data_IF_218374739041
#
_entry.id   IF_218374739041
#
_cell.length_a   1.000
_cell.length_b   1.000
_cell.length_c   1.000
_cell.angle_alpha   90.00
_cell.angle_beta   90.00
_cell.angle_gamma   90.00
#
_symmetry.space_group_name_H-M   'P 1'
#
loop_
_entity.id
_entity.type
_entity.pdbx_description
1 polymer ?
#
# COMPACT_ATOMS: atom_id res chain seq x y z
N UNK A 1 -5.37 -22.32 -29.74
CA UNK A 1 -6.67 -21.57 -29.88
C UNK A 1 -7.14 -20.16 -28.30
N UNK A 2 -6.41 -19.59 -28.71
CA UNK A 2 -6.22 -18.80 -27.57
C UNK A 2 -7.72 -17.92 -27.37
N UNK A 3 -8.21 -18.24 -26.18
CA UNK A 3 -9.40 -17.38 -25.41
C UNK A 3 -9.19 -16.25 -25.41
N UNK A 4 -9.61 -14.82 -26.06
CA UNK A 4 -10.16 -13.53 -26.48
C UNK A 4 -11.08 -13.49 -25.13
N UNK A 5 -10.11 -13.40 -24.05
CA UNK A 5 -11.24 -12.60 -22.83
C UNK A 5 -11.53 -11.15 -23.47
N UNK A 6 -12.92 -11.47 -23.97
CA UNK A 6 -13.36 -10.08 -24.06
C UNK A 6 -13.28 -9.01 -22.83
N UNK A 7 -12.34 -7.99 -22.53
CA UNK A 7 -12.11 -6.65 -22.70
C UNK A 7 -13.14 -6.16 -22.21
N UNK A 8 -13.68 -6.41 -21.28
CA UNK A 8 -15.24 -5.03 -20.78
C UNK A 8 -14.61 -4.03 -20.81
N UNK A 9 -14.64 -2.95 -21.49
CA UNK A 9 -14.13 -1.40 -21.79
C UNK A 9 -15.03 -0.61 -20.72
N UNK A 10 -14.96 -0.18 -19.81
CA UNK A 10 -15.67 1.09 -18.95
C UNK A 10 -14.90 2.30 -18.36
N UNK A 11 -15.46 3.24 -19.01
CA UNK A 11 -14.69 4.42 -18.75
C UNK A 11 -14.74 4.63 -16.54
N UNK A 12 -13.70 5.29 -16.28
CA UNK A 12 -14.06 5.66 -14.66
C UNK A 12 -15.31 6.18 -14.00
N UNK A 13 -16.15 5.39 -13.61
CA UNK A 13 -17.65 5.98 -13.29
C UNK A 13 -17.10 7.23 -12.13
N UNK A 14 -15.96 7.29 -11.85
CA UNK A 14 -15.46 8.57 -10.65
C UNK A 14 -15.31 9.96 -11.80
N UNK A 15 -15.21 9.65 -13.14
CA UNK A 15 -15.04 11.15 -14.21
C UNK A 15 -16.15 11.37 -14.97
N UNK A 16 -16.46 12.69 -14.23
CA UNK A 16 -17.70 12.93 -15.37
C UNK A 16 -17.14 12.93 -17.12
N UNK A 17 -18.51 13.13 -17.51
CA UNK A 17 -18.26 13.40 -19.05
C UNK A 17 -18.99 14.54 -19.01
N UNK A 18 -18.29 15.79 -19.59
CA UNK A 18 -18.32 17.28 -19.83
C UNK A 18 -18.47 17.42 -21.37
N UNK A 19 -19.56 17.68 -21.80
CA UNK A 19 -19.65 18.45 -23.16
C UNK A 19 -19.63 19.57 -23.40
N UNK A 20 -18.55 20.03 -24.14
CA UNK A 20 -17.72 21.60 -23.80
C UNK A 20 -18.45 22.20 -25.17
N UNK A 21 -18.56 21.60 -26.16
CA UNK A 21 -19.36 21.59 -27.76
C UNK A 21 -20.35 21.07 -27.60
N UNK A 22 -21.41 20.70 -28.84
CA UNK A 22 -22.20 19.79 -29.78
C UNK A 22 -21.12 18.29 -29.95
N UNK A 23 -19.97 18.71 -30.73
CA UNK A 23 -18.88 17.40 -30.93
C UNK A 23 -17.80 17.29 -30.20
N UNK A 24 -17.35 18.26 -28.79
CA UNK A 24 -16.55 17.93 -28.40
C UNK A 24 -16.81 17.86 -27.06
N UNK A 25 -16.18 16.45 -26.16
CA UNK A 25 -16.28 15.42 -24.71
C UNK A 25 -15.27 15.95 -24.05
N UNK A 26 -15.03 16.09 -23.04
CA UNK A 26 -13.73 16.48 -22.17
C UNK A 26 -14.19 15.28 -20.57
N UNK A 27 -13.37 14.48 -20.38
CA UNK A 27 -13.54 13.53 -19.41
C UNK A 27 -12.64 13.99 -17.78
N UNK A 28 -13.26 14.26 -17.33
CA UNK A 28 -12.52 15.28 -15.96
C UNK A 28 -12.98 16.35 -15.89
N UNK A 29 -13.29 16.88 -14.55
CA UNK A 29 -13.60 18.13 -14.34
C UNK A 29 -12.39 18.60 -13.36
N UNK A 30 -11.57 18.53 -12.79
CA UNK A 30 -10.73 19.62 -12.22
C UNK A 30 -9.74 19.35 -13.02
N UNK A 31 -9.02 18.73 -13.81
CA UNK A 31 -7.99 17.95 -15.07
C UNK A 31 -8.82 17.08 -15.92
N UNK A 32 -8.85 17.68 -17.39
CA UNK A 32 -8.99 17.18 -18.62
C UNK A 32 -7.82 15.82 -18.65
N UNK A 33 -8.47 14.43 -18.79
CA UNK A 33 -7.25 13.21 -18.87
C UNK A 33 -7.87 12.76 -19.82
N UNK A 34 -8.67 12.93 -20.58
CA UNK A 34 -9.02 13.50 -22.42
C UNK A 34 -9.99 14.15 -22.92
N UNK A 35 -9.54 14.39 -23.92
CA UNK A 35 -10.47 15.49 -24.79
C UNK A 35 -10.86 14.91 -25.95
N UNK A 36 -11.83 14.46 -26.65
CA UNK A 36 -12.37 14.11 -27.96
C UNK A 36 -13.27 14.85 -29.01
N UNK A 37 -12.60 15.75 -30.12
CA UNK A 37 -13.24 16.65 -31.05
C UNK A 37 -14.12 15.68 -32.21
N UNK A 38 -15.08 15.93 -32.71
CA UNK A 38 -15.73 15.52 -33.82
C UNK A 38 -16.21 14.57 -33.29
N UNK A 39 -16.66 14.47 -32.09
CA UNK A 39 -17.50 13.16 -31.67
C UNK A 39 -18.96 13.22 -32.31
N UNK A 40 -19.14 11.99 -32.96
CA UNK A 40 -20.63 11.86 -33.52
C UNK A 40 -21.19 11.50 -32.93
N UNK A 41 -22.21 11.05 -33.57
CA UNK A 41 -23.87 10.18 -32.27
C UNK A 41 -23.03 8.55 -32.24
N UNK A 42 -22.62 7.77 -32.99
CA UNK A 42 -22.44 6.96 -33.02
C UNK A 42 -21.21 6.36 -31.69
N UNK A 43 -20.58 7.70 -31.83
CA UNK A 43 -19.17 7.68 -30.68
C UNK A 43 -19.87 7.96 -29.39
N UNK A 44 -20.68 9.38 -29.23
CA UNK A 44 -21.72 10.02 -28.24
C UNK A 44 -22.47 8.69 -27.47
N UNK A 45 -22.87 7.80 -28.54
CA UNK A 45 -23.97 6.52 -27.60
C UNK A 45 -22.39 5.35 -27.05
N UNK A 46 -21.96 5.48 -27.62
CA UNK A 46 -20.14 4.43 -27.20
C UNK A 46 -19.86 4.85 -25.23
N UNK A 47 -19.33 5.88 -25.59
CA UNK A 47 -19.16 6.89 -24.60
C UNK A 47 -20.11 6.51 -23.35
N UNK A 48 -21.40 6.80 -23.63
CA UNK A 48 -22.37 6.88 -22.42
C UNK A 48 -22.65 5.35 -21.96
N UNK A 49 -22.37 4.30 -23.20
CA UNK A 49 -22.55 2.84 -23.24
C UNK A 49 -21.31 2.35 -21.99
N UNK A 50 -20.21 3.15 -22.22
CA UNK A 50 -18.94 2.73 -21.71
C UNK A 50 -18.89 3.27 -20.15
N UNK A 51 -19.88 4.74 -20.07
CA UNK A 51 -19.84 5.18 -18.98
C UNK A 51 -20.70 4.50 -17.54
N UNK A 52 -22.00 3.62 -17.93
CA UNK A 52 -22.84 3.28 -17.94
C UNK A 52 -22.25 2.08 -17.25
N UNK A 53 -21.19 1.00 -17.94
CA UNK A 53 -20.80 0.03 -17.68
C UNK A 53 -21.24 -1.35 -18.29
N UNK A 54 -21.88 -0.66 -19.47
CA UNK A 54 -22.18 -1.43 -20.25
C UNK A 54 -22.10 -1.23 -21.98
N UNK A 55 -20.68 -2.58 -21.94
CA UNK A 55 -20.20 -2.43 -23.14
C UNK A 55 -20.37 -3.78 -23.71
N UNK A 56 -21.62 -3.76 -24.51
CA UNK A 56 -21.18 -5.05 -25.52
C UNK A 56 -20.12 -5.13 -26.34
N UNK A 57 -19.14 -5.92 -26.86
CA UNK A 57 -18.54 -6.18 -27.79
C UNK A 57 -18.15 -4.73 -28.88
N UNK A 58 -17.01 -5.01 -28.46
CA UNK A 58 -16.04 -4.19 -29.99
C UNK A 58 -16.62 -2.91 -30.42
N UNK A 59 -15.53 -1.72 -29.98
CA UNK A 59 -15.66 -0.26 -30.66
C UNK A 59 -15.45 -0.33 -31.90
N UNK A 60 -14.66 -1.51 -32.33
CA UNK A 60 -14.36 -1.62 -33.65
C UNK A 60 -15.74 -2.26 -34.59
N UNK A 61 -16.86 -2.71 -34.22
CA UNK A 61 -18.45 -3.48 -34.63
C UNK A 61 -18.86 -2.08 -34.90
N UNK A 62 -18.82 -1.02 -34.12
CA UNK A 62 -19.55 -0.13 -34.03
C UNK A 62 -19.14 1.38 -34.61
N UNK A 63 -17.41 1.58 -34.75
CA UNK A 63 -16.95 2.58 -35.65
C UNK A 63 -16.22 2.15 -36.68
N UNK A 64 -15.34 1.17 -36.90
CA UNK A 64 -14.33 0.48 -37.77
C UNK A 64 -13.13 0.52 -36.58
N UNK A 65 -12.60 -0.75 -37.65
CA UNK A 65 -10.93 -0.72 -36.79
C UNK A 65 -10.52 0.55 -36.25
N UNK A 66 -9.91 1.04 -37.52
CA UNK A 66 -9.05 2.32 -37.29
C UNK A 66 -9.59 3.60 -35.78
N UNK A 67 -10.64 4.04 -36.33
CA UNK A 67 -11.18 4.74 -35.30
C UNK A 67 -11.77 4.29 -33.82
N UNK A 68 -12.08 2.94 -34.00
CA UNK A 68 -11.71 2.27 -32.73
C UNK A 68 -10.38 2.24 -31.84
N UNK A 69 -9.83 1.88 -32.96
CA UNK A 69 -8.23 2.26 -32.13
C UNK A 69 -7.89 3.37 -31.66
N UNK A 70 -8.17 4.49 -32.59
CA UNK A 70 -7.86 6.08 -32.00
C UNK A 70 -8.66 6.09 -30.81
N UNK A 71 -10.22 5.93 -30.73
CA UNK A 71 -11.03 6.25 -29.46
C UNK A 71 -10.09 5.85 -28.45
N UNK A 72 -10.37 4.31 -28.67
CA UNK A 72 -9.32 3.39 -27.08
C UNK A 72 -8.11 4.23 -26.56
N UNK A 73 -7.06 4.92 -27.59
CA UNK A 73 -6.14 5.33 -27.12
C UNK A 73 -5.75 6.58 -26.96
N UNK A 74 -6.79 7.33 -27.05
CA UNK A 74 -7.64 8.57 -26.72
C UNK A 74 -7.91 8.47 -24.99
N UNK A 75 -8.65 6.90 -24.94
CA UNK A 75 -9.78 7.17 -23.78
C UNK A 75 -8.43 6.19 -22.34
N UNK A 76 -7.57 5.66 -23.05
CA UNK A 76 -6.68 5.00 -22.67
C UNK A 76 -6.30 5.38 -20.77
N UNK A 77 -6.45 6.76 -20.45
CA UNK A 77 -6.18 7.10 -19.47
C UNK A 77 -7.32 6.89 -18.45
N UNK A 78 -8.02 7.03 -19.12
CA UNK A 78 -9.64 7.40 -18.37
C UNK A 78 -10.57 6.43 -18.72
N UNK A 79 -9.67 4.92 -18.99
CA UNK A 79 -10.68 3.88 -18.65
C UNK A 79 -10.38 3.38 -17.22
N UNK A 80 -11.59 2.98 -16.79
CA UNK A 80 -11.25 2.55 -15.38
C UNK A 80 -10.76 1.30 -15.26
N UNK A 81 -9.84 1.66 -14.78
CA UNK A 81 -8.33 0.62 -14.44
C UNK A 81 -9.03 -0.82 -14.08
N UNK A 82 -8.42 -1.79 -14.16
CA UNK A 82 -8.70 -3.15 -14.16
C UNK A 82 -9.09 -3.04 -12.16
N UNK A 83 -10.86 -3.54 -11.99
CA UNK A 83 -10.50 -3.69 -10.52
C UNK A 83 -9.63 -3.89 -9.66
N UNK A 84 -9.54 -2.95 -8.79
CA UNK A 84 -7.74 -3.28 -7.76
C UNK A 84 -7.96 -4.63 -7.34
N UNK A 85 -6.57 -4.98 -7.64
CA UNK A 85 -6.62 -6.61 -6.80
C UNK A 85 -6.76 -6.78 -5.25
N UNK A 86 -7.81 -7.38 -5.27
CA UNK A 86 -8.45 -7.34 -3.47
C UNK A 86 -7.28 -8.49 -2.88
N UNK A 87 -6.34 -7.68 -1.66
CA UNK A 87 -5.33 -8.32 -1.23
C UNK A 87 -6.19 -8.72 0.15
N UNK A 88 -5.49 -9.95 0.77
CA UNK A 88 -5.96 -10.16 1.88
C UNK A 88 -5.25 -9.85 2.55
N UNK A 89 -4.82 -8.81 3.78
CA UNK A 89 -4.63 -8.36 4.67
C UNK A 89 -4.95 -9.01 5.91
N UNK A 90 -3.38 -8.80 6.97
CA UNK A 90 -3.65 -9.29 8.41
C UNK A 90 -3.37 -8.20 9.53
N UNK A 91 -4.53 -7.59 10.06
CA UNK A 91 -4.16 -6.59 10.91
C UNK A 91 -4.09 -7.64 12.44
N UNK A 92 -2.65 -7.42 12.98
CA UNK A 92 -2.53 -8.06 14.35
C UNK A 92 -2.68 -6.90 15.18
N UNK A 93 -2.78 -7.59 16.65
CA UNK A 93 -2.58 -6.14 17.85
C UNK A 93 -4.07 -5.82 18.10
N UNK A 94 -4.22 -4.71 19.12
CA UNK A 94 -5.38 -4.02 19.46
C UNK A 94 -5.21 -2.54 19.60
N UNK A 95 -6.32 -1.90 20.30
CA UNK A 95 -6.64 -0.77 20.37
C UNK A 95 -7.23 0.14 18.78
N UNK A 96 -7.13 0.97 19.10
CA UNK A 96 -8.19 1.99 17.93
C UNK A 96 -7.27 2.18 16.92
N UNK A 97 -6.24 2.25 16.94
CA UNK A 97 -5.59 2.21 15.35
C UNK A 97 -5.65 0.74 14.48
N UNK A 98 -5.62 -0.19 15.33
CA UNK A 98 -6.06 -1.57 14.73
C UNK A 98 -7.32 -1.80 14.49
N UNK A 99 -8.47 -1.66 15.43
CA UNK A 99 -9.20 -1.36 15.07
C UNK A 99 -10.21 -0.83 13.77
N UNK A 100 -9.44 0.64 14.00
CA UNK A 100 -10.05 1.58 12.63
C UNK A 100 -9.45 1.03 11.19
N UNK A 101 -7.78 0.40 11.38
CA UNK A 101 -7.15 -0.13 9.93
C UNK A 101 -7.99 -1.18 9.58
N UNK A 102 -8.61 -2.15 10.45
CA UNK A 102 -9.76 -3.39 9.91
C UNK A 102 -10.57 -2.40 8.95
N UNK A 103 -11.48 -1.55 9.81
CA UNK A 103 -12.47 -0.97 8.99
C UNK A 103 -12.27 -0.18 7.66
N UNK A 104 -11.16 0.53 7.99
CA UNK A 104 -10.86 1.05 6.34
C UNK A 104 -10.46 0.11 4.97
N UNK A 105 -9.50 -0.80 6.07
CA UNK A 105 -9.14 -1.64 5.04
C UNK A 105 -10.19 -2.36 4.05
N UNK A 106 -11.09 -2.63 4.87
CA UNK A 106 -12.41 -3.65 4.54
C UNK A 106 -13.00 -2.50 3.52
N UNK A 107 -13.84 -1.43 4.17
CA UNK A 107 -14.43 -0.81 3.23
C UNK A 107 -13.17 -0.10 1.96
N UNK A 108 -12.29 0.28 1.71
CA UNK A 108 -11.27 -0.07 0.63
C UNK A 108 -11.08 -1.45 -0.24
N UNK A 109 -12.36 -2.22 -0.15
CA UNK A 109 -12.46 -3.32 -0.51
C UNK A 109 -11.80 -4.68 -0.37
N UNK A 110 -10.60 -4.20 0.61
CA UNK A 110 -9.44 -5.61 0.89
C UNK A 110 -10.15 -6.67 2.13
N UNK A 111 -9.77 -7.51 1.82
CA UNK A 111 -10.07 -8.68 2.73
C UNK A 111 -9.07 -8.92 4.37
N UNK A 112 -9.80 -8.76 4.81
CA UNK A 112 -9.44 -8.93 6.89
C UNK A 112 -9.22 -10.12 6.33
N UNK A 113 -7.86 -10.89 6.62
CA UNK A 113 -7.66 -12.28 7.00
C UNK A 113 -6.99 -12.66 7.85
N UNK A 114 -6.82 -13.57 7.97
CA UNK A 114 -5.75 -14.22 8.97
C UNK A 114 -4.66 -15.65 8.35
N UNK A 115 -5.47 -16.00 7.27
CA UNK A 115 -5.16 -17.42 6.60
C UNK A 115 -4.85 -16.61 5.14
N UNK A 116 -3.66 -17.13 4.49
CA UNK A 116 -3.06 -17.04 2.92
C UNK A 116 -3.16 -15.51 2.42
N UNK A 117 -2.48 -14.71 3.58
CA UNK A 117 -2.21 -13.43 3.93
C UNK A 117 -1.66 -12.78 2.53
N UNK A 118 -1.33 -11.77 1.67
CA UNK A 118 -0.73 -11.26 0.82
C UNK A 118 0.36 -9.98 1.43
N UNK A 119 -0.37 -9.34 2.73
CA UNK A 119 0.33 -7.86 3.86
C UNK A 119 0.01 -8.09 4.97
N UNK A 120 0.46 -8.26 5.93
CA UNK A 120 0.88 -7.90 7.45
C UNK A 120 1.04 -6.93 7.72
N UNK A 121 -0.24 -6.39 8.63
CA UNK A 121 0.58 -5.08 9.41
C UNK A 121 0.55 -5.51 10.92
N UNK A 122 1.12 -5.53 11.83
CA UNK A 122 1.28 -5.41 12.96
C UNK A 122 1.22 -4.40 13.76
N UNK A 123 0.57 -4.14 14.60
CA UNK A 123 0.36 -2.94 15.40
C UNK A 123 0.59 -3.19 16.48
N UNK A 124 1.66 -2.81 17.41
CA UNK A 124 2.19 -2.78 18.24
C UNK A 124 2.87 -1.61 19.15
N UNK A 125 2.96 -1.50 20.48
CA UNK A 125 3.17 -0.43 21.04
C UNK A 125 4.82 -0.44 21.66
N UNK A 126 5.52 1.44 21.40
CA UNK A 126 7.10 0.88 21.93
C UNK A 126 7.44 0.63 20.27
N UNK A 127 7.48 -0.56 20.53
CA UNK A 127 8.03 -1.64 19.32
C UNK A 127 7.58 -2.58 19.10
N UNK A 128 8.10 -3.08 17.67
CA UNK A 128 7.19 -4.29 17.21
C UNK A 128 8.46 -5.68 18.37
N UNK A 129 7.33 -7.14 18.62
CA UNK A 129 8.01 -7.64 19.44
C UNK A 129 9.05 -8.61 18.77
N UNK A 130 10.13 -8.84 19.20
CA UNK A 130 11.03 -9.85 18.36
C UNK A 130 10.40 -11.28 17.70
N UNK A 131 9.64 -12.00 18.70
CA UNK A 131 9.27 -13.21 18.41
C UNK A 131 8.30 -13.07 17.10
N UNK A 132 7.40 -11.77 16.83
CA UNK A 132 6.53 -11.21 15.86
C UNK A 132 7.44 -10.90 14.46
N UNK A 133 8.17 -10.16 14.67
CA UNK A 133 9.35 -9.89 13.72
C UNK A 133 10.06 -10.94 13.27
N UNK A 134 10.75 -11.72 13.79
CA UNK A 134 10.98 -13.53 13.25
C UNK A 134 9.77 -14.09 12.64
N UNK A 135 8.78 -14.40 13.13
CA UNK A 135 7.75 -14.33 12.64
C UNK A 135 7.06 -14.30 11.22
N UNK A 136 7.38 -13.32 11.25
CA UNK A 136 7.50 -12.36 9.76
C UNK A 136 7.71 -12.67 8.38
N UNK A 137 9.24 -12.80 9.08
CA UNK A 137 10.82 -13.28 8.31
C UNK A 137 10.58 -14.39 7.65
N UNK A 138 10.49 -15.51 8.80
CA UNK A 138 10.14 -17.02 8.83
C UNK A 138 9.31 -17.34 7.37
N UNK A 139 8.22 -16.26 7.48
CA UNK A 139 6.97 -16.73 6.77
C UNK A 139 7.36 -16.35 5.17
N UNK A 140 8.41 -15.17 4.89
CA UNK A 140 8.59 -14.59 3.54
C UNK A 140 7.55 -13.49 3.42
N UNK A 141 6.50 -13.34 4.47
CA UNK A 141 5.34 -12.19 4.49
C UNK A 141 5.81 -10.54 4.44
N UNK A 142 5.23 -10.30 3.37
CA UNK A 142 5.48 -8.97 2.87
C UNK A 142 4.67 -8.55 4.36
N UNK A 143 5.38 -6.54 4.81
CA UNK A 143 5.00 -6.53 5.50
C UNK A 143 4.96 -4.96 6.18
N UNK A 144 4.03 -4.38 6.51
CA UNK A 144 4.24 -3.18 6.83
C UNK A 144 3.91 -2.92 8.76
N UNK A 145 4.95 -3.19 9.65
CA UNK A 145 4.63 -2.08 10.84
C UNK A 145 3.91 -1.25 11.47
N UNK A 146 3.54 -1.08 12.28
CA UNK A 146 2.62 0.64 12.69
C UNK A 146 3.26 0.40 14.41
N UNK A 147 4.05 0.87 14.46
CA UNK A 147 4.45 1.03 16.25
C UNK A 147 4.23 2.28 16.49
N UNK A 148 3.55 2.22 17.80
CA UNK A 148 2.61 3.64 18.21
C UNK A 148 3.54 3.72 19.39
N UNK A 149 4.17 4.90 19.33
CA UNK A 149 4.71 5.90 20.58
C UNK A 149 4.06 6.51 21.55
N UNK A 150 4.84 7.28 22.33
CA UNK A 150 4.35 8.62 23.20
C UNK A 150 4.05 9.83 22.32
N UNK A 151 5.14 9.99 21.33
CA UNK A 151 5.56 11.31 20.59
C UNK A 151 4.80 10.94 19.41
N UNK A 152 5.17 9.80 18.85
CA UNK A 152 4.76 10.13 17.49
C UNK A 152 4.51 8.42 17.03
N UNK A 153 4.21 8.13 15.74
CA UNK A 153 3.32 6.60 15.56
C UNK A 153 4.29 6.36 14.52
N UNK A 154 5.13 5.35 13.96
CA UNK A 154 5.78 5.33 13.14
C UNK A 154 5.21 3.88 12.04
N UNK A 155 4.66 4.15 10.99
CA UNK A 155 4.28 3.11 9.67
C UNK A 155 5.67 2.93 8.87
N UNK A 156 5.78 1.40 8.95
CA UNK A 156 7.02 0.88 7.95
C UNK A 156 8.09 0.46 8.91
N UNK A 157 9.51 0.08 8.11
CA UNK A 157 9.50 -0.17 6.61
C UNK A 157 8.04 -0.79 6.21
N UNK A 158 7.88 -0.41 4.90
CA UNK A 158 7.35 -1.37 4.02
C UNK A 158 8.17 -2.50 3.35
N UNK A 159 8.19 -3.75 4.33
CA UNK A 159 9.18 -4.46 4.19
C UNK A 159 9.00 -6.09 3.02
N UNK A 160 9.87 -6.40 2.05
CA UNK A 160 9.75 -7.16 1.26
C UNK A 160 10.89 -8.66 1.83
N UNK A 161 10.67 -9.51 2.22
CA UNK A 161 11.89 -10.44 3.00
C UNK A 161 12.87 -10.29 2.04
N UNK A 162 14.03 -10.41 2.51
CA UNK A 162 15.54 -10.36 1.80
C UNK A 162 15.86 -9.43 0.78
N UNK A 163 15.11 -8.59 0.47
CA UNK A 163 15.15 -7.80 -0.53
C UNK A 163 15.12 -6.48 0.15
N UNK A 164 14.23 -5.83 1.28
CA UNK A 164 14.40 -4.72 1.89
C UNK A 164 15.02 -4.35 3.03
N UNK A 165 14.63 -3.32 3.94
CA UNK A 165 14.64 -3.20 5.38
C UNK A 165 13.42 -3.77 5.83
N UNK A 166 14.41 -4.24 7.01
CA UNK A 166 12.76 -4.43 7.77
C UNK A 166 13.16 -3.83 9.12
N UNK A 167 11.68 -4.15 9.84
CA UNK A 167 11.47 -3.63 11.46
C UNK A 167 12.89 -2.99 11.89
N UNK A 168 13.76 -4.48 12.59
CA UNK A 168 15.55 -4.62 13.10
C UNK A 168 15.79 -3.09 12.21
N UNK A 169 15.95 -3.33 10.96
CA UNK A 169 16.92 -2.59 10.19
C UNK A 169 16.59 -0.68 10.47
N UNK A 170 15.24 -1.00 10.95
CA UNK A 170 14.76 0.64 11.21
C UNK A 170 15.41 0.51 12.60
N UNK A 171 15.22 -0.16 13.71
CA UNK A 171 15.19 0.04 15.10
C UNK A 171 16.90 -0.12 15.31
N UNK A 172 17.79 -0.60 14.28
CA UNK A 172 19.25 -0.39 14.34
C UNK A 172 20.05 0.77 13.73
N UNK A 173 18.85 1.86 13.00
CA UNK A 173 19.37 2.89 12.35
C UNK A 173 18.67 4.20 13.06
N UNK A 174 18.17 4.22 14.10
CA UNK A 174 17.42 4.71 15.01
C UNK A 174 18.55 4.99 16.51
N UNK A 175 19.28 6.30 16.20
CA UNK A 175 20.26 6.70 17.21
C UNK A 175 20.18 7.18 18.85
N UNK A 176 18.41 7.04 18.92
CA UNK A 176 17.62 7.73 20.52
C UNK A 176 18.05 6.52 21.19
N UNK A 177 17.92 6.60 22.19
CA UNK A 177 18.33 6.24 23.23
C UNK A 177 17.58 4.36 23.64
N UNK A 178 18.02 3.26 23.66
CA UNK A 178 16.93 2.21 23.77
C UNK A 178 16.19 2.77 24.73
N UNK A 179 14.84 1.79 24.58
CA UNK A 179 13.66 2.41 24.77
C UNK A 179 13.96 1.33 26.38
N UNK A 180 13.09 1.76 27.89
CA UNK A 180 13.79 0.89 28.69
C UNK A 180 12.74 -0.02 28.63
N UNK A 181 12.71 -1.57 29.65
CA UNK A 181 11.96 -2.64 29.92
C UNK A 181 10.51 -2.16 30.65
N UNK A 182 9.86 -3.01 30.22
CA UNK A 182 8.12 -2.23 31.45
C UNK A 182 7.62 -1.11 31.25
N UNK A 183 7.76 -0.73 29.78
CA UNK A 183 7.24 0.43 29.59
C UNK A 183 5.46 0.53 30.11
N UNK A 184 5.00 1.26 30.67
CA UNK A 184 2.82 1.56 30.62
C UNK A 184 2.56 1.14 29.01
N UNK A 185 1.00 1.07 29.59
CA UNK A 185 0.47 1.17 28.49
C UNK A 185 0.40 2.46 27.78
N UNK A 186 0.68 2.58 26.15
CA UNK A 186 0.38 3.91 25.37
C UNK A 186 -0.61 4.83 26.22
N UNK A 187 -0.72 6.42 26.67
CA UNK A 187 -2.35 7.04 26.63
C UNK A 187 -2.89 7.19 25.62
N UNK A 188 -3.87 7.75 25.62
CA UNK A 188 -4.52 7.84 24.43
C UNK A 188 -4.09 8.91 23.22
N UNK A 189 -4.07 7.74 22.25
CA UNK A 189 -3.54 8.65 21.11
C UNK A 189 -4.78 9.42 19.95
N UNK A 190 -4.34 10.49 19.92
CA UNK A 190 -5.21 11.94 19.46
C UNK A 190 -5.93 10.88 18.17
N UNK A 191 -7.03 11.30 17.97
CA UNK A 191 -8.10 10.55 16.48
C UNK A 191 -7.61 11.04 15.36
N UNK A 192 -6.61 12.38 15.22
CA UNK A 192 -6.15 12.76 13.97
C UNK A 192 -4.83 12.30 13.52
N UNK A 193 -4.36 11.63 14.56
CA UNK A 193 -3.16 11.17 14.18
C UNK A 193 -3.09 9.40 14.44
N UNK A 194 -4.81 8.77 14.71
CA UNK A 194 -5.17 7.59 14.34
C UNK A 194 -5.46 7.86 12.69
N UNK A 195 -6.21 8.95 12.09
CA UNK A 195 -6.72 9.10 11.03
C UNK A 195 -5.67 8.86 9.92
N UNK A 196 -4.56 9.82 10.08
CA UNK A 196 -3.89 9.56 9.41
C UNK A 196 -2.42 8.81 8.89
N UNK A 197 -2.48 7.98 10.13
CA UNK A 197 -1.64 6.55 10.14
C UNK A 197 -2.52 5.55 9.90
N UNK A 198 -3.64 5.23 9.80
CA UNK A 198 -4.92 4.39 8.89
C UNK A 198 -4.94 4.97 7.52
N UNK A 199 -5.12 6.29 7.17
CA UNK A 199 -4.93 6.68 5.65
C UNK A 199 -3.63 6.47 5.08
N UNK A 200 -2.44 6.27 5.99
CA UNK A 200 -0.89 5.77 5.06
C UNK A 200 -1.06 4.72 4.82
N UNK A 201 -1.31 4.28 5.70
CA UNK A 201 -1.47 2.38 5.37
C UNK A 201 -2.30 2.18 4.28
N UNK A 202 -3.38 2.45 4.27
CA UNK A 202 -4.30 2.00 3.35
C UNK A 202 -3.91 2.77 1.96
N UNK A 203 -3.18 3.74 1.82
CA UNK A 203 -2.20 4.33 0.33
C UNK A 203 -1.51 2.93 0.02
N UNK A 204 -0.40 2.96 1.41
CA UNK A 204 0.22 1.60 0.87
C UNK A 204 0.08 0.30 0.94
N UNK A 205 -1.03 -0.21 0.80
CA UNK A 205 -1.64 -1.59 0.76
C UNK A 205 -2.31 -1.61 -0.55
N UNK A 206 -2.84 0.15 -0.70
CA UNK A 206 -3.71 0.38 -2.24
C UNK A 206 -2.73 0.20 -3.25
N UNK A 207 -1.35 0.94 -3.13
CA UNK A 207 -0.16 0.86 -4.30
C UNK A 207 0.00 -0.83 -4.26
N UNK A 208 0.35 -1.79 -3.32
CA UNK A 208 0.69 -2.61 -3.45
C UNK A 208 -0.32 -3.94 -3.85
N UNK A 209 -1.24 -3.43 -4.00
CA UNK A 209 -2.41 -4.15 -4.73
C UNK A 209 -2.48 -3.72 -6.48
N UNK A 210 -1.89 -2.64 -6.79
CA UNK A 210 -1.03 -2.10 -8.09
C UNK A 210 0.23 -2.42 -8.41
N UNK A 211 0.71 -3.13 -7.54
CA UNK A 211 1.99 -3.44 -7.66
C UNK A 211 2.95 -2.51 -7.21
N UNK A 212 3.21 -0.98 -7.06
CA UNK A 212 3.17 0.29 -7.15
C UNK A 212 4.16 0.14 -5.36
N UNK A 213 4.11 -0.49 -4.42
CA UNK A 213 4.18 -0.05 -3.31
C UNK A 213 6.12 -0.05 -3.21
N UNK A 214 6.29 0.75 -2.61
CA UNK A 214 7.98 1.49 -2.84
C UNK A 214 8.55 0.26 -1.44
N UNK A 215 9.48 -0.29 -1.83
CA UNK A 215 10.27 -0.91 -1.06
C UNK A 215 10.87 -0.15 0.11
N UNK A 216 10.71 -0.69 1.20
CA UNK A 216 11.73 -0.08 2.61
C UNK A 216 11.12 1.51 3.10
N UNK A 217 9.92 1.37 2.28
CA UNK A 217 9.52 3.72 2.54
C UNK A 217 8.39 3.17 3.42
N UNK A 218 7.70 4.23 4.28
CA UNK A 218 6.91 4.43 5.25
C UNK A 218 7.00 5.59 5.37
N UNK A 219 6.46 6.07 6.90
CA UNK A 219 6.36 7.02 7.48
C UNK A 219 6.35 7.31 9.14
N UNK A 220 6.67 8.92 9.54
CA UNK A 220 6.63 9.11 10.89
C UNK A 220 5.65 10.31 10.99
N UNK A 221 4.56 9.45 12.03
CA UNK A 221 3.43 10.75 12.56
C UNK A 221 3.57 11.24 13.74
N UNK A 222 4.22 12.46 14.10
CA UNK A 222 4.31 12.80 15.28
C UNK A 222 2.59 13.47 16.00
N UNK A 223 3.08 12.76 17.23
CA UNK A 223 1.42 13.03 17.96
C UNK A 223 0.90 14.63 18.24
N UNK A 224 2.12 14.98 18.49
CA UNK A 224 1.59 16.56 19.40
C UNK A 224 1.26 17.19 18.13
N UNK A 225 1.59 17.02 16.61
CA UNK A 225 1.25 18.36 16.27
C UNK A 225 0.47 17.49 14.32
N UNK A 226 0.51 16.33 14.48
CA UNK A 226 -0.10 15.56 13.69
C UNK A 226 0.93 15.63 11.97
N UNK A 227 2.32 15.94 12.46
CA UNK A 227 3.33 16.47 11.40
C UNK A 227 3.44 14.49 10.58
N UNK A 228 3.33 14.98 9.31
CA UNK A 228 4.06 13.63 8.97
C UNK A 228 5.01 14.03 8.01
N UNK A 229 6.39 13.17 8.15
CA UNK A 229 7.46 12.56 7.81
C UNK A 229 7.98 11.43 6.72
N UNK A 230 8.15 11.66 6.00
CA UNK A 230 7.98 10.33 5.01
C UNK A 230 9.42 9.77 5.13
N UNK A 231 9.55 8.19 5.39
CA UNK A 231 10.63 7.92 5.70
C UNK A 231 10.91 6.63 4.87
N UNK A 232 12.59 6.81 4.99
CA UNK A 232 13.12 5.76 3.90
C UNK A 232 14.20 5.08 4.47
N UNK A 233 14.02 3.71 4.77
CA UNK A 233 15.11 3.09 5.50
C UNK A 233 16.43 1.92 4.58
N UNK A 234 17.61 1.93 4.95
CA UNK A 234 18.53 1.10 4.15
C UNK A 234 18.81 -0.47 4.77
N UNK A 235 18.83 -1.41 4.20
CA UNK A 235 18.93 -2.60 5.19
C UNK A 235 20.14 -2.63 5.75
N UNK A 236 20.03 -2.48 7.48
CA UNK A 236 21.12 -2.36 8.14
C UNK A 236 22.45 -3.65 7.98
N UNK A 237 24.10 -3.34 8.15
CA UNK A 237 24.85 -4.44 7.58
C UNK A 237 25.00 -5.51 8.95
N UNK A 238 24.45 -4.83 10.03
CA UNK A 238 24.55 -5.65 11.13
C UNK A 238 23.36 -6.61 11.46
N UNK A 239 21.87 -6.38 10.43
CA UNK A 239 21.22 -6.77 10.57
C UNK A 239 21.13 -8.49 9.93
N UNK A 240 20.98 -9.67 10.02
CA UNK A 240 20.98 -10.83 9.08
C UNK A 240 19.55 -10.68 8.51
N UNK A 241 18.81 -10.00 8.19
CA UNK A 241 17.58 -9.97 7.31
C UNK A 241 17.46 -10.52 5.87
N UNK A 242 18.69 -10.02 5.45
CA UNK A 242 19.02 -10.43 3.54
C UNK A 242 20.09 -12.23 4.48
N UNK A 243 20.67 -11.90 5.50
CA UNK A 243 21.42 -13.66 5.38
C UNK A 243 20.41 -14.87 4.85
N UNK A 244 21.13 -15.86 4.20
CA UNK A 244 20.83 -17.01 3.82
C UNK A 244 19.97 -17.72 4.43
N UNK A 245 18.97 -18.45 4.68
CA UNK A 245 18.50 -19.46 5.20
C UNK A 245 19.37 -20.08 6.34
N UNK A 246 19.74 -20.15 7.49
CA UNK A 246 20.36 -21.19 8.13
C UNK A 246 21.91 -20.11 8.74
N UNK A 247 22.47 -19.12 8.00
CA UNK A 247 23.28 -18.06 8.38
C UNK A 247 23.06 -17.35 9.60
N UNK A 248 21.91 -16.88 10.10
CA UNK A 248 21.61 -15.57 10.86
C UNK A 248 21.97 -16.00 11.95
N UNK A 249 21.84 -17.11 12.65
CA UNK A 249 22.21 -18.16 13.40
C UNK A 249 24.43 -17.73 13.98
N UNK A 250 24.39 -18.07 13.28
CA UNK A 250 26.25 -17.79 13.16
C UNK A 250 26.94 -16.29 14.08
N UNK A 251 26.15 -15.63 13.32
CA UNK A 251 26.19 -14.08 13.79
C UNK A 251 25.83 -13.61 15.32
N UNK A 252 25.25 -14.36 15.86
CA UNK A 252 24.41 -14.00 16.74
C UNK A 252 25.06 -14.34 18.20
N UNK A 253 26.04 -15.57 17.70
CA UNK A 253 27.33 -15.98 19.12
C UNK A 253 28.25 -14.88 19.27
N UNK A 254 28.03 -13.71 20.28
CA UNK A 254 29.02 -13.01 21.18
C UNK A 254 29.85 -13.57 21.68
N UNK A 255 30.91 -13.13 20.90
CA UNK A 255 32.63 -13.42 21.29
C UNK A 255 32.44 -13.54 22.97
N UNK A 256 33.05 -14.29 23.53
CA UNK A 256 32.97 -14.32 25.27
C UNK A 256 33.92 -13.30 25.69
N UNK A 257 33.12 -12.33 26.00
CA UNK A 257 33.85 -11.18 26.59
C UNK A 257 34.82 -12.23 27.90
N UNK A 258 36.39 -11.76 27.81
CA UNK A 258 37.60 -12.12 28.80
C UNK A 258 37.43 -11.68 29.99
N UNK A 259 36.68 -12.52 31.32
CA UNK A 259 37.09 -12.47 32.44
C UNK A 259 38.47 -11.67 32.65
N UNK A 260 38.37 -10.53 33.21
CA UNK A 260 39.68 -9.67 33.78
C UNK A 260 39.47 -10.19 35.12
N UNK A 261 40.53 -11.41 35.07
CA UNK A 261 41.64 -11.56 36.23
C UNK A 261 42.03 -10.09 36.98
N UNK A 262 41.18 -10.37 38.28
CA UNK A 262 41.34 -9.10 39.24
C UNK A 262 42.45 -10.06 40.05
N UNK A 263 43.81 -9.34 39.94
CA UNK A 263 44.63 -9.60 40.67
C UNK A 263 44.99 -8.33 42.23
#
# INVERSE_FOLDING_TARGET
>A
MGGILTRMLRLDPALPIIWTSPTTVRIGAQLALATLHDVDDATASLLDRMHRGVVPAEPAVVLGDDRAARLLAALAPVLASRERPRLRVEVTGAGPVAGTLRRVLEEDGHRVARRAVDVSIPVADWRLPDLERQRLLRRDRVHVPVVVGDQRIVVGPWTVPGTSACPRCADLADTRAALPHGLPPIPAVPASAIAQTVAHVAVLVNLAALGEATPSAGASIALATGGLSVERWSPHPECGCRALPGTARASAASAPTPLRATG
#
